data_IF_545033965202
#
_entry.id   IF_545033965202
#
_cell.length_a   1.000
_cell.length_b   1.000
_cell.length_c   1.000
_cell.angle_alpha   90.00
_cell.angle_beta   90.00
_cell.angle_gamma   90.00
#
_symmetry.space_group_name_H-M   'P 1'
#
loop_
_entity.id
_entity.type
_entity.pdbx_description
1 polymer ?
#
# COMPACT_ATOMS: atom_id res chain seq x y z
N UNK A 1 23.22 -9.48 -3.87
CA UNK A 1 21.88 -9.78 -4.45
C UNK A 1 22.10 -10.25 -6.06
N UNK A 2 21.37 -11.55 -6.20
CA UNK A 2 21.72 -11.76 -7.76
C UNK A 2 20.50 -11.51 -8.00
N UNK A 3 20.26 -10.99 -9.37
CA UNK A 3 19.16 -10.48 -10.20
C UNK A 3 18.43 -11.63 -10.48
N UNK A 4 17.11 -12.27 -10.18
CA UNK A 4 16.24 -13.03 -11.04
C UNK A 4 16.16 -12.75 -12.66
N UNK A 5 16.32 -13.21 -13.32
CA UNK A 5 16.22 -13.11 -14.93
C UNK A 5 15.87 -14.20 -15.66
N UNK A 6 13.86 -14.33 -14.88
CA UNK A 6 13.02 -15.16 -15.76
C UNK A 6 12.54 -14.83 -16.49
N UNK A 7 12.34 -14.42 -17.68
CA UNK A 7 11.25 -14.05 -18.31
C UNK A 7 10.21 -14.05 -18.61
N UNK A 8 9.93 -15.31 -17.81
CA UNK A 8 8.64 -15.38 -17.88
C UNK A 8 7.81 -15.36 -16.48
N UNK A 9 9.03 -14.18 -15.49
CA UNK A 9 7.98 -13.71 -14.60
C UNK A 9 7.25 -12.47 -14.88
N UNK A 10 6.06 -12.22 -14.52
CA UNK A 10 5.39 -11.44 -14.86
C UNK A 10 4.42 -10.80 -13.54
N UNK A 11 4.25 -9.71 -13.61
CA UNK A 11 3.55 -8.40 -12.99
C UNK A 11 2.48 -8.32 -12.78
N UNK A 12 1.60 -8.31 -11.95
CA UNK A 12 0.32 -7.12 -12.08
C UNK A 12 0.49 -6.17 -11.66
N UNK A 13 0.41 -4.79 -11.89
CA UNK A 13 0.11 -3.28 -11.44
C UNK A 13 -0.55 -2.41 -11.40
N UNK A 14 -0.52 -2.03 -10.43
CA UNK A 14 -2.00 -1.05 -10.04
C UNK A 14 -1.18 0.24 -9.94
N UNK A 15 -1.70 1.27 -11.00
CA UNK A 15 -1.73 2.67 -10.80
C UNK A 15 -2.35 3.43 -10.12
N UNK A 16 -2.09 3.20 -8.87
CA UNK A 16 -3.44 4.50 -8.23
C UNK A 16 -2.82 6.08 -7.77
N UNK A 17 -3.63 7.11 -8.49
CA UNK A 17 -3.22 8.29 -7.85
C UNK A 17 -3.85 8.75 -6.63
N UNK A 18 -2.71 9.67 -6.16
CA UNK A 18 -3.09 10.42 -4.74
C UNK A 18 -3.63 11.54 -4.83
N UNK A 19 -3.83 12.26 -3.53
CA UNK A 19 -3.96 13.91 -4.04
C UNK A 19 -2.76 14.87 -4.13
N UNK A 20 -3.02 15.56 -4.85
CA UNK A 20 -1.40 16.79 -4.39
C UNK A 20 -1.90 17.45 -3.61
N UNK A 21 -1.69 17.41 -2.65
CA UNK A 21 -2.11 18.08 -1.30
C UNK A 21 -0.75 19.64 -0.92
N UNK A 22 0.51 18.65 -1.58
CA UNK A 22 1.28 19.87 -1.58
C UNK A 22 1.63 20.59 -2.48
N UNK A 23 0.57 20.34 -3.47
CA UNK A 23 0.49 21.72 -4.56
C UNK A 23 -0.35 22.67 -4.69
N UNK A 24 -1.29 22.47 -3.73
CA UNK A 24 -1.94 23.23 -2.96
C UNK A 24 -1.72 24.37 -2.26
N UNK A 25 -1.20 25.85 -2.78
CA UNK A 25 -0.69 26.95 -1.44
C UNK A 25 -2.27 27.81 -0.71
N UNK A 26 -2.87 27.86 -1.48
CA UNK A 26 -3.83 28.59 -0.66
C UNK A 26 -5.30 27.63 0.51
N UNK A 27 -4.78 26.24 0.55
CA UNK A 27 -5.53 25.25 1.32
C UNK A 27 -4.24 24.74 2.24
N UNK A 28 -4.75 24.31 3.32
CA UNK A 28 -4.00 23.63 4.37
C UNK A 28 -4.18 22.58 4.16
N UNK A 29 -3.24 21.69 4.57
CA UNK A 29 -3.51 20.00 4.36
C UNK A 29 -4.77 19.16 4.94
N UNK A 30 -5.32 20.61 6.03
CA UNK A 30 -6.13 19.55 6.86
C UNK A 30 -7.62 19.46 6.12
N UNK A 31 -7.48 20.39 5.16
CA UNK A 31 -9.36 21.11 4.07
C UNK A 31 -9.19 19.88 2.93
N UNK A 32 -7.88 19.18 2.72
CA UNK A 32 -7.65 18.02 2.43
C UNK A 32 -8.14 17.09 2.77
N UNK A 33 -8.33 16.80 4.00
CA UNK A 33 -8.11 15.00 4.49
C UNK A 33 -9.25 14.50 4.14
N UNK A 34 -10.45 14.77 3.73
CA UNK A 34 -11.58 13.81 3.76
C UNK A 34 -11.48 13.38 2.29
N UNK A 35 -11.14 14.31 1.63
CA UNK A 35 -10.86 13.14 -0.14
C UNK A 35 -9.95 12.97 0.00
N UNK A 36 -8.67 13.42 0.49
CA UNK A 36 -7.16 12.13 0.22
C UNK A 36 -7.66 11.39 0.98
N UNK A 37 -8.33 11.27 2.07
CA UNK A 37 -8.07 9.63 2.63
C UNK A 37 -9.11 9.14 1.77
N UNK A 38 -10.73 9.78 1.52
CA UNK A 38 -11.33 8.22 0.37
C UNK A 38 -10.63 8.06 -0.92
N UNK A 39 -9.66 8.74 -1.25
CA UNK A 39 -8.63 8.93 -2.53
C UNK A 39 -7.61 7.30 -1.99
N UNK A 40 -7.08 7.32 -0.87
CA UNK A 40 -5.72 6.60 -0.37
C UNK A 40 -7.09 5.03 0.00
N UNK A 41 -7.66 5.32 0.67
CA UNK A 41 -8.60 4.29 1.10
C UNK A 41 -9.13 3.49 0.01
N UNK A 42 -9.53 3.77 -1.10
CA UNK A 42 -10.01 2.98 -2.31
C UNK A 42 -8.82 2.64 -3.54
N UNK A 43 -7.63 3.43 -2.92
CA UNK A 43 -6.21 2.81 -3.89
C UNK A 43 -5.63 1.79 -2.97
N UNK A 44 -5.53 1.53 -2.08
CA UNK A 44 -5.16 0.42 -1.25
C UNK A 44 -6.29 -0.73 -1.14
N UNK A 45 -7.36 -0.42 -1.10
CA UNK A 45 -8.20 -1.22 -1.22
C UNK A 45 -8.39 -1.93 -2.16
N UNK A 46 -8.23 -1.72 -3.68
CA UNK A 46 -8.55 -1.75 -4.86
C UNK A 46 -7.18 -2.35 -5.28
N UNK A 47 -6.00 -2.27 -4.35
CA UNK A 47 -5.10 -2.70 -5.22
C UNK A 47 -5.31 -4.31 -4.63
N UNK A 48 -5.40 -4.68 -3.37
CA UNK A 48 -5.42 -5.72 -2.68
C UNK A 48 -7.14 -6.55 -3.40
N UNK A 49 -7.73 -5.94 -4.19
CA UNK A 49 -8.31 -6.82 -4.22
C UNK A 49 -8.29 -7.07 -6.09
N UNK A 50 -7.03 -6.11 -6.19
CA UNK A 50 -6.53 -7.01 -7.74
C UNK A 50 -5.20 -8.10 -7.47
N UNK A 51 -4.58 -7.63 -6.14
CA UNK A 51 -4.15 -9.14 -5.53
C UNK A 51 -4.48 -10.00 -5.36
N UNK A 52 -5.58 -10.43 -4.70
CA UNK A 52 -6.84 -11.62 -4.61
C UNK A 52 -7.34 -12.46 -6.08
N UNK A 53 -7.30 -11.35 -6.82
CA UNK A 53 -7.97 -11.82 -7.72
C UNK A 53 -6.33 -12.71 -8.79
N UNK A 54 -5.13 -11.98 -8.23
CA UNK A 54 -4.56 -12.58 -9.26
C UNK A 54 -3.76 -13.89 -8.56
N UNK A 55 -3.85 -13.55 -7.35
CA UNK A 55 -4.05 -15.02 -5.87
C UNK A 55 -4.44 -15.64 -6.78
N UNK A 56 -6.12 -15.95 -7.29
CA UNK A 56 -6.87 -17.03 -7.25
C UNK A 56 -6.71 -17.65 -8.43
N UNK A 57 -6.00 -16.82 -9.41
CA UNK A 57 -5.99 -17.60 -10.96
C UNK A 57 -4.48 -17.88 -11.05
N UNK A 58 -3.34 -17.70 -10.55
CA UNK A 58 -1.93 -18.09 -10.39
C UNK A 58 -1.98 -19.10 -9.66
N UNK A 59 -2.64 -19.20 -8.57
CA UNK A 59 -2.25 -20.14 -7.43
C UNK A 59 -0.39 -20.22 -6.68
N UNK A 60 0.28 -19.12 -7.46
CA UNK A 60 1.68 -19.60 -6.69
C UNK A 60 1.08 -18.68 -5.40
N UNK A 61 2.98 -19.38 -4.37
CA UNK A 61 2.95 -17.99 -3.58
C UNK A 61 3.70 -16.58 -4.18
N UNK A 62 4.36 -16.76 -5.02
CA UNK A 62 4.73 -15.49 -5.71
C UNK A 62 3.37 -14.81 -5.96
N UNK A 63 2.54 -14.86 -6.26
CA UNK A 63 0.96 -14.39 -6.79
C UNK A 63 0.31 -13.73 -5.38
N UNK A 64 0.56 -14.52 -4.46
CA UNK A 64 0.32 -13.78 -2.88
C UNK A 64 0.80 -12.64 -2.84
N UNK A 65 2.15 -12.06 -3.21
CA UNK A 65 2.84 -10.96 -3.08
C UNK A 65 2.77 -9.98 -3.51
N UNK A 66 2.47 -8.97 -2.44
CA UNK A 66 1.88 -7.35 -2.66
C UNK A 66 3.08 -6.98 -2.49
N UNK A 67 3.87 -5.86 -3.00
CA UNK A 67 4.84 -4.68 -2.90
C UNK A 67 3.79 -3.38 -2.46
N UNK A 68 3.62 -2.89 -1.67
CA UNK A 68 2.66 -1.19 -1.82
C UNK A 68 4.23 -0.09 -1.41
N UNK A 69 3.63 0.66 -1.61
CA UNK A 69 4.81 2.07 -1.28
C UNK A 69 3.76 3.34 -0.44
N UNK A 70 4.07 4.02 0.23
CA UNK A 70 3.22 5.40 0.36
C UNK A 70 2.88 6.19 -0.23
N UNK A 71 1.57 5.70 -1.22
CA UNK A 71 0.97 6.55 -1.97
C UNK A 71 1.01 8.17 -1.69
N UNK A 72 1.53 8.44 -2.58
CA UNK A 72 1.53 10.23 -2.07
C UNK A 72 1.99 10.84 -1.03
N UNK A 73 2.74 10.05 -0.15
CA UNK A 73 3.67 10.13 0.79
C UNK A 73 4.92 11.35 0.57
N UNK A 74 5.21 11.38 -0.83
CA UNK A 74 6.32 12.01 -1.24
C UNK A 74 5.90 13.61 -1.74
N UNK A 75 6.61 14.18 -2.61
CA UNK A 75 6.11 15.05 -3.66
C UNK A 75 4.16 15.92 -2.98
N UNK A 76 3.70 14.85 -2.83
CA UNK A 76 2.20 14.91 -3.18
C UNK A 76 1.47 15.44 -1.90
N UNK A 77 2.50 15.00 -0.57
CA UNK A 77 2.22 15.72 0.86
C UNK A 77 0.72 15.13 1.09
N UNK A 78 0.59 13.89 0.87
CA UNK A 78 -0.26 13.32 2.06
C UNK A 78 0.37 12.84 3.22
N UNK A 79 -0.24 13.28 4.13
CA UNK A 79 0.34 12.69 5.79
C UNK A 79 0.36 10.98 5.90
N UNK A 80 1.67 10.98 6.33
CA UNK A 80 1.81 9.41 6.66
C UNK A 80 0.48 8.96 7.40
N UNK A 81 -0.16 9.50 8.49
CA UNK A 81 -1.21 8.78 9.41
C UNK A 81 -2.42 8.65 8.58
N UNK A 82 -2.57 9.43 7.17
CA UNK A 82 -4.05 9.22 6.18
C UNK A 82 -3.29 7.54 5.83
N UNK A 83 -1.91 8.02 5.21
CA UNK A 83 -1.34 6.96 4.48
C UNK A 83 -1.75 5.52 5.02
N UNK A 84 -0.92 5.43 6.41
CA UNK A 84 -0.90 3.97 7.18
C UNK A 84 -2.17 3.91 7.80
N UNK A 85 -3.08 4.83 8.21
CA UNK A 85 -4.53 4.64 8.19
C UNK A 85 -5.83 4.00 7.64
N UNK A 86 -5.11 4.28 6.01
CA UNK A 86 -5.79 3.82 4.67
C UNK A 86 -5.39 2.18 4.27
N UNK A 87 -3.96 2.02 4.58
CA UNK A 87 -3.12 0.49 4.65
C UNK A 87 -3.81 0.08 5.70
N UNK A 88 -4.11 0.10 6.56
CA UNK A 88 -4.64 -0.16 8.03
C UNK A 88 -5.92 -0.85 7.90
N UNK A 89 -6.93 0.08 7.46
CA UNK A 89 -8.24 -0.33 6.81
C UNK A 89 -8.43 -1.56 5.60
N UNK A 90 -7.04 -1.46 4.89
CA UNK A 90 -7.56 -2.48 4.14
C UNK A 90 -6.82 -3.64 4.23
N UNK A 91 -5.86 -3.62 4.64
CA UNK A 91 -5.46 -4.98 5.93
C UNK A 91 -5.99 -5.71 6.68
N UNK A 92 -6.72 -4.88 7.39
CA UNK A 92 -8.14 -5.48 8.39
C UNK A 92 -9.09 -6.04 7.77
N UNK A 93 -9.41 -5.78 6.22
CA UNK A 93 -10.70 -6.24 5.40
C UNK A 93 -10.17 -7.52 4.91
N UNK A 94 -8.52 -7.54 4.65
CA UNK A 94 -8.16 -8.77 3.75
C UNK A 94 -6.84 -9.32 4.53
N UNK A 95 -7.32 -9.47 5.97
CA UNK A 95 -6.75 -10.22 6.85
C UNK A 95 -6.36 -11.74 6.70
N UNK A 96 -8.28 -12.22 6.20
CA UNK A 96 -8.16 -13.86 6.39
C UNK A 96 -7.97 -14.42 4.62
N UNK A 97 -7.14 -13.69 3.97
CA UNK A 97 -7.40 -14.13 2.54
C UNK A 97 -5.52 -14.47 2.04
N UNK A 98 -4.43 -14.17 3.20
CA UNK A 98 -3.01 -14.97 3.24
C UNK A 98 -2.20 -14.32 1.90
N UNK A 99 -2.65 -12.56 1.76
CA UNK A 99 -1.61 -12.01 1.24
C UNK A 99 -0.47 -11.59 2.19
N UNK A 100 0.49 -11.73 0.80
CA UNK A 100 2.42 -11.53 1.56
C UNK A 100 2.39 -10.04 1.14
N UNK A 101 1.90 -9.33 2.20
CA UNK A 101 2.33 -7.50 2.03
C UNK A 101 3.60 -6.97 2.90
N UNK A 102 4.17 -6.66 1.44
CA UNK A 102 5.51 -6.07 1.98
C UNK A 102 5.50 -4.07 1.37
N UNK A 103 5.86 -3.85 3.07
CA UNK A 103 5.56 -2.25 2.46
C UNK A 103 6.78 -1.65 2.18
N UNK A 104 7.73 -0.94 1.17
CA UNK A 104 8.48 -0.69 0.47
C UNK A 104 8.66 0.98 0.44
N UNK A 105 9.54 1.51 1.52
CA UNK A 105 10.18 2.93 1.47
C UNK A 105 11.26 2.56 0.96
N UNK A 106 11.16 4.26 0.55
CA UNK A 106 12.59 4.91 -0.06
C UNK A 106 13.54 4.69 1.74
N UNK A 107 14.92 4.89 0.79
CA UNK A 107 15.98 5.46 1.57
C UNK A 107 15.79 5.87 2.77
N UNK A 108 16.14 5.69 3.93
CA UNK A 108 15.99 6.21 5.51
C UNK A 108 15.71 4.99 6.40
N UNK A 109 15.46 5.99 7.52
CA UNK A 109 14.74 5.33 8.66
C UNK A 109 13.23 5.21 8.28
N UNK A 110 12.93 4.12 8.85
CA UNK A 110 11.47 3.57 8.62
C UNK A 110 10.66 4.31 9.72
N UNK A 111 9.49 5.00 8.98
CA UNK A 111 8.42 5.72 10.00
C UNK A 111 8.03 4.65 11.03
N UNK A 112 7.99 4.93 11.82
CA UNK A 112 7.47 4.44 13.40
C UNK A 112 5.89 4.07 12.90
N UNK A 113 5.14 4.60 12.71
CA UNK A 113 3.62 4.55 11.88
C UNK A 113 3.73 2.89 11.05
N UNK A 114 4.75 2.88 10.13
CA UNK A 114 4.84 1.41 9.72
C UNK A 114 5.15 0.23 10.36
N UNK A 115 6.21 0.42 11.30
CA UNK A 115 6.43 -0.24 12.07
C UNK A 115 5.27 -0.85 13.09
N UNK A 116 4.74 0.32 13.49
CA UNK A 116 3.17 0.06 14.40
C UNK A 116 2.26 -0.84 13.45
N UNK A 117 2.05 -0.88 12.55
CA UNK A 117 1.37 -1.33 11.27
C UNK A 117 1.84 -2.99 11.14
N UNK A 118 3.36 -3.15 10.94
CA UNK A 118 3.89 -4.62 10.58
C UNK A 118 3.51 -4.93 12.20
N UNK A 119 3.93 -4.47 13.03
CA UNK A 119 3.92 -5.10 14.58
C UNK A 119 2.16 -5.70 14.52
N UNK A 120 1.16 -5.33 14.25
CA UNK A 120 0.09 -5.10 14.08
C UNK A 120 -0.56 -6.59 13.64
N UNK A 121 -0.05 -6.67 12.47
CA UNK A 121 -0.39 -7.45 11.31
C UNK A 121 0.80 -9.02 11.48
N UNK A 122 1.95 -8.68 11.92
CA UNK A 122 2.89 -9.98 12.06
C UNK A 122 2.27 -10.97 12.88
N UNK A 123 1.39 -11.32 12.74
CA UNK A 123 1.32 -13.03 13.31
C UNK A 123 -0.07 -13.98 12.49
N UNK A 124 -0.23 -13.52 11.24
CA UNK A 124 -1.29 -13.94 10.24
C UNK A 124 -0.54 -15.96 10.14
N UNK A 125 0.50 -15.82 10.04
CA UNK A 125 1.08 -17.25 9.80
C UNK A 125 0.25 -18.69 11.13
N UNK A 126 -0.86 -18.58 10.48
CA UNK A 126 -1.34 -20.18 11.17
C UNK A 126 -2.30 -20.83 9.93
#
# INVERSE_FOLDING_TARGET
REQLRDAEQTVTQVYGSACSVAYNRQSSAADWEVFSRLVLDASYEATLWAALISAARHQTEGSRRVFLTCLGGGVFGNRMEWITSAMERAFTRFKDYNLDIRIVTYAGAIDPRLQALEAKFHGGRT
#
